data_IF_336609518913
#
_entry.id   IF_336609518913
#
_cell.length_a   1.000
_cell.length_b   1.000
_cell.length_c   1.000
_cell.angle_alpha   90.00
_cell.angle_beta   90.00
_cell.angle_gamma   90.00
#
_symmetry.space_group_name_H-M   'P 1'
#
loop_
_entity.id
_entity.type
_entity.pdbx_description
1 polymer ?
2 polymer ?
3 polymer ?
4 water ?
#
# COMPACT_ATOMS: atom_id res chain seq x y z
N UNK A 1 2.06 -17.72 12.31
CA UNK A 1 2.12 -17.73 10.81
C UNK A 1 3.37 -17.05 10.25
N UNK A 2 3.47 -16.94 8.93
CA UNK A 2 4.63 -16.31 8.26
C UNK A 2 4.60 -14.77 8.30
N UNK A 3 5.76 -14.19 8.05
CA UNK A 3 5.98 -12.76 8.18
C UNK A 3 6.94 -12.29 7.08
N UNK A 4 6.84 -11.01 6.75
CA UNK A 4 7.59 -10.42 5.64
C UNK A 4 8.19 -9.05 6.00
N UNK A 5 9.35 -8.79 5.39
CA UNK A 5 9.99 -7.50 5.41
C UNK A 5 10.03 -7.09 3.94
N UNK A 6 9.45 -5.93 3.64
CA UNK A 6 9.37 -5.44 2.25
C UNK A 6 9.71 -3.97 2.20
N UNK A 7 10.54 -3.59 1.24
CA UNK A 7 10.82 -2.20 0.91
C UNK A 7 10.26 -1.92 -0.47
N UNK A 8 9.46 -0.89 -0.54
CA UNK A 8 8.95 -0.33 -1.79
C UNK A 8 9.77 0.90 -2.12
N UNK A 9 10.51 0.85 -3.21
CA UNK A 9 11.38 1.95 -3.56
C UNK A 9 11.01 2.54 -4.92
N UNK A 10 11.04 3.87 -4.98
CA UNK A 10 10.57 4.63 -6.12
C UNK A 10 11.52 5.78 -6.40
N UNK A 11 11.95 5.88 -7.65
CA UNK A 11 12.72 7.02 -8.12
C UNK A 11 12.03 7.61 -9.35
N UNK A 12 11.75 8.90 -9.31
CA UNK A 12 10.96 9.54 -10.35
C UNK A 12 11.66 10.80 -10.81
N UNK A 13 12.02 10.87 -12.09
CA UNK A 13 12.71 12.05 -12.59
C UNK A 13 11.68 13.17 -12.82
N UNK A 14 12.19 14.39 -12.81
CA UNK A 14 11.43 15.63 -12.90
C UNK A 14 12.23 16.62 -13.75
N UNK A 15 12.40 16.37 -15.03
CA UNK A 15 13.27 17.22 -15.85
C UNK A 15 12.84 18.68 -15.77
N UNK A 16 13.79 19.57 -15.53
CA UNK A 16 13.51 20.98 -15.45
C UNK A 16 13.23 21.42 -14.05
N UNK A 17 13.06 20.46 -13.13
CA UNK A 17 12.66 20.75 -11.76
C UNK A 17 13.64 20.21 -10.71
N UNK A 18 14.86 19.89 -11.12
CA UNK A 18 15.89 19.46 -10.21
C UNK A 18 16.04 17.95 -10.18
N UNK A 19 16.51 17.46 -9.04
CA UNK A 19 16.87 16.06 -8.92
C UNK A 19 15.63 15.18 -8.80
N UNK A 20 15.74 13.89 -9.11
CA UNK A 20 14.58 13.01 -8.94
C UNK A 20 14.05 12.98 -7.50
N UNK A 21 12.76 12.72 -7.35
CA UNK A 21 12.22 12.32 -6.05
C UNK A 21 12.55 10.87 -5.80
N UNK A 22 12.99 10.60 -4.58
CA UNK A 22 13.42 9.26 -4.22
C UNK A 22 12.75 8.91 -2.89
N UNK A 23 12.10 7.76 -2.84
CA UNK A 23 11.48 7.28 -1.62
C UNK A 23 11.73 5.81 -1.38
N UNK A 24 11.88 5.44 -0.11
CA UNK A 24 11.89 4.05 0.32
C UNK A 24 10.85 3.93 1.42
N UNK A 25 9.95 2.96 1.31
CA UNK A 25 8.95 2.75 2.34
C UNK A 25 9.08 1.29 2.76
N UNK A 26 9.30 1.06 4.06
CA UNK A 26 9.47 -0.28 4.58
C UNK A 26 8.25 -0.76 5.31
N UNK A 27 7.93 -2.04 5.16
CA UNK A 27 6.82 -2.71 5.86
C UNK A 27 7.31 -3.95 6.53
N UNK A 28 6.81 -4.22 7.75
CA UNK A 28 6.81 -5.55 8.32
C UNK A 28 5.36 -6.01 8.24
N UNK A 29 5.12 -7.12 7.54
CA UNK A 29 3.77 -7.57 7.17
C UNK A 29 3.01 -6.44 6.49
N UNK A 30 1.84 -6.09 6.99
CA UNK A 30 1.01 -5.04 6.39
C UNK A 30 1.21 -3.67 7.07
N UNK A 31 2.24 -3.54 7.94
CA UNK A 31 2.44 -2.30 8.72
C UNK A 31 3.67 -1.52 8.27
N UNK A 32 3.47 -0.27 7.87
CA UNK A 32 4.55 0.64 7.57
C UNK A 32 5.38 0.86 8.83
N UNK A 33 6.70 0.73 8.73
CA UNK A 33 7.56 0.90 9.89
C UNK A 33 8.76 1.84 9.71
N UNK A 34 9.20 2.10 8.48
CA UNK A 34 10.25 3.09 8.22
C UNK A 34 9.98 3.77 6.88
N UNK A 35 10.54 4.96 6.72
CA UNK A 35 10.45 5.68 5.46
C UNK A 35 11.60 6.67 5.27
N UNK A 36 12.04 6.76 4.02
CA UNK A 36 12.92 7.82 3.57
C UNK A 36 12.28 8.53 2.39
N UNK A 37 12.28 9.85 2.44
CA UNK A 37 11.69 10.65 1.36
C UNK A 37 12.61 11.81 1.04
N UNK A 38 13.13 11.85 -0.19
CA UNK A 38 14.10 12.88 -0.55
C UNK A 38 13.50 14.27 -0.54
N UNK A 39 12.19 14.37 -0.58
CA UNK A 39 11.54 15.69 -0.62
C UNK A 39 11.29 16.32 0.76
N UNK A 40 11.44 15.56 1.83
CA UNK A 40 11.36 16.12 3.17
C UNK A 40 12.35 17.29 3.31
N UNK A 41 12.02 18.17 4.24
CA UNK A 41 12.86 19.34 4.59
C UNK A 41 14.30 18.90 4.90
N UNK A 42 14.43 17.91 5.77
CA UNK A 42 15.72 17.30 6.17
C UNK A 42 15.70 15.77 5.89
N UNK A 43 16.07 15.31 4.70
CA UNK A 43 15.79 13.91 4.35
C UNK A 43 16.64 12.92 5.18
N UNK A 44 15.93 12.08 5.95
CA UNK A 44 16.53 11.01 6.72
C UNK A 44 15.54 9.87 6.86
N UNK A 45 16.05 8.70 7.20
CA UNK A 45 15.17 7.56 7.49
C UNK A 45 14.47 7.90 8.80
N UNK A 46 13.18 7.62 8.87
CA UNK A 46 12.36 7.93 10.03
C UNK A 46 11.56 6.75 10.43
N UNK A 47 11.31 6.58 11.71
CA UNK A 47 10.37 5.54 12.18
C UNK A 47 8.93 5.88 11.78
N UNK A 48 8.18 4.87 11.40
CA UNK A 48 6.74 5.03 11.08
C UNK A 48 5.84 4.18 11.97
N UNK A 49 6.46 3.36 12.82
CA UNK A 49 5.75 2.56 13.83
C UNK A 49 6.38 2.86 15.19
N UNK A 50 5.57 2.85 16.23
CA UNK A 50 6.00 3.26 17.58
C UNK A 50 7.15 2.39 18.13
N UNK A 51 7.10 1.09 17.88
CA UNK A 51 8.14 0.17 18.38
C UNK A 51 9.53 0.39 17.79
N UNK A 52 9.63 1.12 16.68
CA UNK A 52 10.95 1.48 16.13
C UNK A 52 11.69 2.49 17.02
N UNK A 53 11.06 2.97 18.07
CA UNK A 53 11.74 3.75 19.08
C UNK A 53 12.85 2.96 19.78
N UNK A 54 12.77 1.63 19.70
CA UNK A 54 13.76 0.72 20.28
C UNK A 54 15.10 0.65 19.55
N UNK A 55 15.19 1.19 18.33
CA UNK A 55 16.50 1.34 17.68
C UNK A 55 17.20 2.64 18.10
N UNK A 56 18.51 2.56 18.33
CA UNK A 56 19.35 3.68 18.68
C UNK A 56 19.78 4.57 17.49
N UNK A 57 20.46 5.67 17.79
CA UNK A 57 20.86 6.64 16.77
C UNK A 57 21.69 6.02 15.66
N UNK A 58 22.48 5.00 15.98
CA UNK A 58 23.35 4.34 15.01
C UNK A 58 22.53 3.65 13.91
N UNK A 59 21.38 3.08 14.27
CA UNK A 59 20.48 2.52 13.28
C UNK A 59 20.04 3.58 12.25
N UNK A 60 19.53 4.70 12.74
CA UNK A 60 19.00 5.74 11.86
C UNK A 60 20.10 6.38 11.01
N UNK A 61 21.31 6.49 11.56
CA UNK A 61 22.43 7.02 10.81
C UNK A 61 22.82 6.11 9.65
N UNK A 62 22.99 4.80 9.92
CA UNK A 62 23.35 3.82 8.90
C UNK A 62 22.30 3.72 7.79
N UNK A 63 21.04 3.55 8.19
CA UNK A 63 19.95 3.43 7.22
C UNK A 63 19.85 4.69 6.36
N UNK A 64 20.00 5.85 7.00
CA UNK A 64 20.00 7.12 6.29
C UNK A 64 21.12 7.19 5.24
N UNK A 65 22.34 6.81 5.64
CA UNK A 65 23.45 6.85 4.72
C UNK A 65 23.23 5.86 3.61
N UNK A 66 22.66 4.70 3.93
CA UNK A 66 22.36 3.74 2.90
C UNK A 66 21.31 4.28 1.90
N UNK A 67 20.27 4.91 2.43
CA UNK A 67 19.22 5.54 1.58
C UNK A 67 19.78 6.64 0.65
N UNK A 68 20.64 7.48 1.19
CA UNK A 68 21.25 8.54 0.40
C UNK A 68 22.13 7.97 -0.72
N UNK A 69 22.80 6.86 -0.42
CA UNK A 69 23.61 6.18 -1.44
C UNK A 69 22.72 5.56 -2.51
N UNK A 70 21.63 4.96 -2.06
CA UNK A 70 20.67 4.36 -2.97
C UNK A 70 20.06 5.42 -3.87
N UNK A 71 19.73 6.59 -3.27
CA UNK A 71 19.17 7.72 -4.01
C UNK A 71 20.11 8.15 -5.17
N UNK A 72 21.41 8.21 -4.89
CA UNK A 72 22.39 8.55 -5.92
C UNK A 72 22.48 7.45 -7.01
N UNK A 73 22.39 6.17 -6.62
CA UNK A 73 22.39 5.04 -7.57
C UNK A 73 21.21 5.09 -8.51
N UNK A 74 20.04 5.38 -7.95
CA UNK A 74 18.83 5.53 -8.76
C UNK A 74 18.84 6.76 -9.66
N UNK A 75 19.48 7.83 -9.21
CA UNK A 75 19.66 8.95 -10.11
C UNK A 75 20.45 8.55 -11.36
N UNK A 76 21.55 7.83 -11.15
CA UNK A 76 22.38 7.31 -12.22
C UNK A 76 21.57 6.37 -13.10
N UNK A 77 20.79 5.49 -12.49
CA UNK A 77 19.96 4.53 -13.21
C UNK A 77 18.98 5.21 -14.17
N UNK A 78 18.32 6.25 -13.69
CA UNK A 78 17.36 7.01 -14.54
C UNK A 78 18.05 7.52 -15.81
N UNK A 79 19.27 8.03 -15.67
CA UNK A 79 20.04 8.50 -16.84
C UNK A 79 20.49 7.32 -17.70
N UNK A 80 20.90 6.22 -17.09
CA UNK A 80 21.33 5.03 -17.82
C UNK A 80 20.22 4.48 -18.70
N UNK A 81 19.03 4.35 -18.14
CA UNK A 81 17.89 3.77 -18.84
C UNK A 81 17.40 4.65 -19.99
N UNK A 82 17.54 5.98 -19.85
CA UNK A 82 17.29 6.89 -20.98
C UNK A 82 18.14 6.52 -22.18
N UNK A 83 19.41 6.20 -21.95
CA UNK A 83 20.28 5.67 -22.98
C UNK A 83 19.88 4.31 -23.52
N UNK A 84 19.58 3.36 -22.63
CA UNK A 84 19.16 2.00 -23.01
C UNK A 84 17.94 2.03 -23.95
N UNK A 85 16.97 2.89 -23.63
CA UNK A 85 15.71 2.94 -24.37
C UNK A 85 15.65 4.03 -25.44
N UNK A 86 16.75 4.79 -25.62
CA UNK A 86 16.82 5.92 -26.57
C UNK A 86 15.76 7.00 -26.35
N UNK A 87 15.57 7.41 -25.10
CA UNK A 87 14.52 8.36 -24.75
C UNK A 87 15.14 9.74 -24.50
N UNK A 88 14.35 10.79 -24.67
CA UNK A 88 14.84 12.17 -24.47
C UNK A 88 14.94 12.53 -22.99
N UNK A 89 15.70 13.59 -22.72
CA UNK A 89 15.87 14.08 -21.34
C UNK A 89 14.65 14.86 -20.81
N UNK A 90 13.67 15.14 -21.65
CA UNK A 90 12.57 16.02 -21.29
C UNK A 90 11.39 15.40 -20.57
N UNK A 91 11.31 14.06 -20.56
CA UNK A 91 10.15 13.35 -20.03
C UNK A 91 10.43 12.79 -18.64
N UNK A 92 9.40 12.69 -17.81
CA UNK A 92 9.53 12.04 -16.51
C UNK A 92 9.48 10.51 -16.66
N UNK A 93 10.35 9.82 -15.92
CA UNK A 93 10.34 8.35 -15.87
C UNK A 93 10.41 7.85 -14.43
N UNK A 94 10.00 6.61 -14.24
CA UNK A 94 9.88 6.03 -12.91
C UNK A 94 10.61 4.71 -12.86
N UNK A 95 11.47 4.53 -11.87
CA UNK A 95 11.94 3.19 -11.51
C UNK A 95 11.27 2.75 -10.19
N UNK A 96 10.80 1.51 -10.14
CA UNK A 96 10.24 0.92 -8.92
C UNK A 96 10.94 -0.38 -8.56
N UNK A 97 11.14 -0.60 -7.27
CA UNK A 97 11.70 -1.86 -6.77
C UNK A 97 10.93 -2.34 -5.56
N UNK A 98 10.67 -3.66 -5.51
CA UNK A 98 10.20 -4.31 -4.31
C UNK A 98 11.28 -5.29 -3.90
N UNK A 99 11.71 -5.20 -2.66
CA UNK A 99 12.86 -5.93 -2.18
C UNK A 99 12.54 -6.44 -0.79
N UNK A 100 12.82 -7.71 -0.54
CA UNK A 100 12.61 -8.24 0.80
C UNK A 100 12.60 -9.74 0.92
N UNK A 101 12.07 -10.18 2.05
CA UNK A 101 12.09 -11.56 2.43
C UNK A 101 10.88 -11.89 3.31
N UNK A 102 10.59 -13.18 3.36
CA UNK A 102 9.55 -13.78 4.17
C UNK A 102 10.16 -14.92 4.95
N UNK A 103 9.76 -15.02 6.22
CA UNK A 103 10.14 -16.13 7.10
C UNK A 103 8.89 -16.86 7.58
N UNK A 104 9.06 -18.13 7.95
CA UNK A 104 8.01 -18.92 8.59
C UNK A 104 7.85 -18.50 10.03
N UNK A 105 6.90 -19.11 10.73
CA UNK A 105 6.72 -18.86 12.15
C UNK A 105 7.96 -19.22 12.99
N UNK A 106 8.82 -20.11 12.47
CA UNK A 106 10.09 -20.46 13.14
C UNK A 106 11.28 -19.51 12.84
N UNK A 107 11.04 -18.45 12.06
CA UNK A 107 12.05 -17.46 11.76
C UNK A 107 12.94 -17.81 10.58
N UNK A 108 12.71 -18.97 9.95
CA UNK A 108 13.56 -19.38 8.85
C UNK A 108 13.05 -18.88 7.50
N UNK A 109 13.98 -18.55 6.61
CA UNK A 109 13.64 -18.02 5.30
C UNK A 109 12.72 -18.94 4.49
N UNK A 110 11.64 -18.38 3.96
CA UNK A 110 10.76 -19.08 3.03
C UNK A 110 11.00 -18.60 1.61
N UNK A 111 11.20 -17.29 1.44
CA UNK A 111 11.27 -16.69 0.11
C UNK A 111 12.01 -15.35 0.17
N UNK A 112 12.80 -15.06 -0.86
CA UNK A 112 13.43 -13.77 -1.01
C UNK A 112 13.00 -13.19 -2.34
N UNK A 113 12.97 -11.87 -2.47
CA UNK A 113 12.60 -11.28 -3.75
C UNK A 113 13.18 -9.90 -3.99
N UNK A 114 13.31 -9.59 -5.26
CA UNK A 114 13.86 -8.32 -5.71
C UNK A 114 13.40 -8.14 -7.13
N UNK A 115 12.44 -7.25 -7.29
CA UNK A 115 11.78 -7.04 -8.56
C UNK A 115 11.82 -5.56 -8.92
N UNK A 116 12.17 -5.28 -10.18
CA UNK A 116 12.32 -3.94 -10.68
C UNK A 116 11.34 -3.72 -11.82
N UNK A 117 10.80 -2.52 -11.88
CA UNK A 117 10.02 -2.04 -12.99
C UNK A 117 10.56 -0.69 -13.49
N UNK A 118 10.36 -0.44 -14.78
CA UNK A 118 10.58 0.85 -15.41
C UNK A 118 9.30 1.32 -16.08
N UNK A 119 8.88 2.54 -15.77
CA UNK A 119 7.64 3.14 -16.27
C UNK A 119 6.45 2.21 -16.17
N UNK A 120 6.39 1.49 -15.03
CA UNK A 120 5.27 0.66 -14.66
C UNK A 120 5.23 -0.71 -15.32
N UNK A 121 6.31 -1.12 -15.97
CA UNK A 121 6.41 -2.44 -16.60
C UNK A 121 7.60 -3.22 -16.02
N UNK A 122 7.44 -4.53 -15.87
CA UNK A 122 8.51 -5.44 -15.47
C UNK A 122 9.81 -5.10 -16.21
N UNK A 123 10.92 -5.10 -15.47
CA UNK A 123 12.23 -4.83 -16.02
C UNK A 123 13.16 -6.03 -15.78
N UNK A 124 13.55 -6.24 -14.53
CA UNK A 124 14.33 -7.39 -14.15
C UNK A 124 13.92 -7.86 -12.76
N UNK A 125 14.09 -9.15 -12.52
CA UNK A 125 13.73 -9.75 -11.25
C UNK A 125 14.69 -10.87 -10.93
N UNK A 126 15.05 -10.98 -9.65
CA UNK A 126 15.70 -12.19 -9.15
C UNK A 126 14.74 -13.40 -9.20
N UNK A 127 15.21 -14.52 -9.74
CA UNK A 127 14.42 -15.75 -9.78
C UNK A 127 14.37 -16.38 -8.38
N UNK A 128 13.49 -17.35 -8.18
CA UNK A 128 13.26 -17.92 -6.83
C UNK A 128 14.47 -18.73 -6.33
N UNK A 129 15.31 -19.20 -7.24
CA UNK A 129 16.60 -19.82 -6.90
C UNK A 129 17.61 -18.88 -6.16
N UNK A 130 17.38 -17.56 -6.21
CA UNK A 130 18.27 -16.54 -5.63
C UNK A 130 19.68 -16.55 -6.24
N UNK A 131 19.75 -16.99 -7.50
CA UNK A 131 21.00 -17.15 -8.22
C UNK A 131 20.98 -16.55 -9.64
N UNK A 132 19.81 -16.50 -10.29
CA UNK A 132 19.71 -15.99 -11.66
C UNK A 132 18.59 -14.96 -11.81
N UNK A 133 18.63 -14.23 -12.91
CA UNK A 133 17.73 -13.11 -13.18
C UNK A 133 16.82 -13.40 -14.35
N UNK A 134 15.62 -12.82 -14.32
CA UNK A 134 14.82 -12.73 -15.55
C UNK A 134 14.63 -11.29 -15.98
N UNK A 135 14.96 -11.04 -17.25
CA UNK A 135 14.92 -9.74 -17.88
C UNK A 135 13.73 -9.70 -18.83
N UNK A 136 12.91 -8.66 -18.73
CA UNK A 136 11.67 -8.60 -19.52
C UNK A 136 11.85 -8.04 -20.91
N UNK A 137 12.99 -7.41 -21.17
CA UNK A 137 13.26 -6.79 -22.46
C UNK A 137 14.77 -6.66 -22.68
N UNK A 138 15.18 -6.08 -23.81
CA UNK A 138 16.58 -6.11 -24.18
C UNK A 138 17.41 -5.10 -23.42
N UNK A 139 16.78 -4.04 -22.94
CA UNK A 139 17.46 -3.12 -22.03
C UNK A 139 17.88 -3.84 -20.73
N UNK A 140 16.92 -4.54 -20.12
CA UNK A 140 17.16 -5.28 -18.90
C UNK A 140 18.20 -6.38 -19.11
N UNK A 141 18.36 -6.85 -20.35
CA UNK A 141 19.39 -7.82 -20.65
C UNK A 141 20.79 -7.23 -20.45
N UNK A 142 20.92 -5.92 -20.65
CA UNK A 142 22.20 -5.24 -20.41
C UNK A 142 22.47 -5.26 -18.92
N UNK A 143 21.44 -4.91 -18.13
CA UNK A 143 21.58 -4.92 -16.68
C UNK A 143 21.94 -6.35 -16.17
N UNK A 144 21.24 -7.35 -16.69
CA UNK A 144 21.48 -8.75 -16.29
C UNK A 144 22.95 -9.11 -16.49
N UNK A 145 23.47 -8.77 -17.66
CA UNK A 145 24.86 -9.07 -17.97
C UNK A 145 25.81 -8.32 -17.01
N UNK A 146 25.56 -7.04 -16.70
CA UNK A 146 26.42 -6.36 -15.71
C UNK A 146 26.38 -7.03 -14.34
N UNK A 147 25.19 -7.42 -13.94
CA UNK A 147 25.00 -7.99 -12.63
C UNK A 147 25.63 -9.38 -12.55
N UNK A 148 25.62 -10.12 -13.66
CA UNK A 148 26.28 -11.43 -13.70
C UNK A 148 27.80 -11.27 -13.52
N UNK A 149 28.36 -10.32 -14.26
CA UNK A 149 29.82 -10.12 -14.21
C UNK A 149 30.29 -9.57 -12.86
N UNK A 150 29.43 -8.81 -12.18
CA UNK A 150 29.77 -8.24 -10.86
C UNK A 150 29.44 -9.14 -9.67
N UNK A 151 28.82 -10.29 -9.92
CA UNK A 151 28.44 -11.18 -8.83
C UNK A 151 27.28 -10.61 -8.01
N UNK A 152 26.39 -9.85 -8.63
CA UNK A 152 25.34 -9.18 -7.89
C UNK A 152 24.35 -10.12 -7.22
N UNK A 153 24.00 -11.22 -7.88
CA UNK A 153 23.05 -12.16 -7.31
C UNK A 153 23.59 -12.76 -6.02
N UNK A 154 24.88 -13.08 -5.99
CA UNK A 154 25.45 -13.62 -4.76
C UNK A 154 25.43 -12.58 -3.60
N UNK A 155 25.76 -11.32 -3.90
CA UNK A 155 25.65 -10.22 -2.93
C UNK A 155 24.21 -10.10 -2.45
N UNK A 156 23.26 -10.16 -3.37
CA UNK A 156 21.84 -10.02 -3.03
C UNK A 156 21.36 -11.18 -2.20
N UNK A 157 21.77 -12.39 -2.58
CA UNK A 157 21.41 -13.60 -1.84
C UNK A 157 21.93 -13.54 -0.40
N UNK A 158 23.13 -13.01 -0.21
CA UNK A 158 23.71 -12.88 1.13
C UNK A 158 22.89 -11.92 2.00
N UNK A 159 22.39 -10.83 1.39
CA UNK A 159 21.45 -9.92 2.05
C UNK A 159 20.13 -10.64 2.42
N UNK A 160 19.51 -11.28 1.44
CA UNK A 160 18.23 -11.93 1.66
C UNK A 160 18.28 -13.04 2.73
N UNK A 161 19.34 -13.85 2.73
CA UNK A 161 19.47 -14.97 3.67
C UNK A 161 20.02 -14.54 5.00
N UNK A 162 20.72 -13.41 5.02
CA UNK A 162 21.45 -12.94 6.18
C UNK A 162 20.77 -11.74 6.80
N UNK A 163 21.23 -10.55 6.43
CA UNK A 163 20.68 -9.26 6.89
C UNK A 163 19.16 -9.19 6.92
N UNK A 164 18.52 -9.55 5.81
CA UNK A 164 17.08 -9.36 5.70
C UNK A 164 16.35 -10.21 6.75
N UNK A 165 16.70 -11.48 6.85
CA UNK A 165 16.00 -12.34 7.80
C UNK A 165 16.33 -11.96 9.24
N UNK A 166 17.59 -11.63 9.51
CA UNK A 166 18.02 -11.30 10.84
C UNK A 166 17.36 -10.02 11.38
N UNK A 167 17.23 -9.00 10.53
CA UNK A 167 16.55 -7.79 10.90
C UNK A 167 15.04 -8.01 11.01
N UNK A 168 14.46 -8.78 10.10
CA UNK A 168 13.05 -9.12 10.22
C UNK A 168 12.74 -9.78 11.57
N UNK A 169 13.56 -10.74 11.99
CA UNK A 169 13.39 -11.40 13.28
C UNK A 169 13.44 -10.38 14.40
N UNK A 170 14.42 -9.49 14.34
CA UNK A 170 14.56 -8.43 15.35
C UNK A 170 13.34 -7.49 15.38
N UNK A 171 12.79 -7.12 14.22
CA UNK A 171 11.66 -6.21 14.17
C UNK A 171 10.42 -6.88 14.77
N UNK A 172 10.24 -8.15 14.45
CA UNK A 172 9.13 -8.94 15.02
C UNK A 172 9.21 -9.10 16.53
N UNK A 173 10.43 -9.23 17.04
CA UNK A 173 10.66 -9.32 18.47
C UNK A 173 10.35 -7.98 19.13
N UNK A 174 10.97 -6.93 18.62
CA UNK A 174 10.79 -5.60 19.20
C UNK A 174 9.35 -5.11 19.08
N UNK A 175 8.72 -5.38 17.94
CA UNK A 175 7.37 -4.93 17.68
C UNK A 175 6.29 -5.96 17.99
N UNK A 176 6.59 -6.94 18.84
CA UNK A 176 5.70 -8.11 18.98
C UNK A 176 4.27 -7.75 19.40
N UNK A 177 4.13 -6.78 20.29
CA UNK A 177 2.84 -6.37 20.80
C UNK A 177 1.94 -5.77 19.68
N UNK A 178 2.55 -5.19 18.66
CA UNK A 178 1.84 -4.62 17.50
C UNK A 178 1.70 -5.65 16.37
N UNK A 179 2.81 -6.28 16.04
CA UNK A 179 2.90 -7.12 14.85
C UNK A 179 2.27 -8.50 15.01
N UNK A 180 2.28 -9.03 16.23
CA UNK A 180 1.74 -10.38 16.47
C UNK A 180 0.36 -10.32 17.10
N UNK A 181 -0.22 -9.12 17.14
CA UNK A 181 -1.58 -8.96 17.67
C UNK A 181 -2.63 -9.41 16.64
N UNK A 182 -3.82 -9.64 17.15
CA UNK A 182 -4.99 -9.87 16.32
C UNK A 182 -6.10 -8.90 16.75
N UNK A 183 -6.59 -8.08 15.82
CA UNK A 183 -7.78 -7.23 16.05
C UNK A 183 -8.95 -7.78 15.23
N UNK A 184 -9.99 -8.20 15.92
CA UNK A 184 -11.16 -8.82 15.34
C UNK A 184 -12.01 -7.82 14.57
N UNK A 185 -12.48 -8.19 13.38
CA UNK A 185 -13.40 -7.32 12.66
C UNK A 185 -14.69 -7.10 13.41
N UNK A 186 -15.25 -5.90 13.29
CA UNK A 186 -16.60 -5.64 13.70
C UNK A 186 -17.37 -5.39 12.40
N UNK A 187 -18.50 -6.06 12.20
CA UNK A 187 -19.23 -5.96 10.95
C UNK A 187 -20.63 -5.36 11.10
N UNK A 188 -21.10 -4.75 10.01
CA UNK A 188 -22.48 -4.29 9.90
C UNK A 188 -22.92 -4.24 8.45
N UNK A 189 -24.22 -4.20 8.22
CA UNK A 189 -24.80 -4.17 6.89
C UNK A 189 -25.61 -2.90 6.72
N UNK A 190 -25.39 -2.20 5.62
CA UNK A 190 -26.20 -1.05 5.24
C UNK A 190 -27.06 -1.42 4.04
N UNK A 191 -28.06 -0.58 3.79
CA UNK A 191 -29.14 -0.85 2.85
C UNK A 191 -29.40 0.43 2.08
N UNK A 192 -29.43 0.33 0.75
CA UNK A 192 -29.72 1.47 -0.13
C UNK A 192 -30.71 1.10 -1.23
N UNK A 193 -31.66 2.00 -1.47
CA UNK A 193 -32.66 1.76 -2.47
C UNK A 193 -32.07 1.96 -3.87
N UNK A 194 -32.67 1.31 -4.85
CA UNK A 194 -32.34 1.46 -6.26
C UNK A 194 -33.62 1.65 -7.06
N UNK A 195 -33.52 2.07 -8.31
CA UNK A 195 -34.67 1.97 -9.22
C UNK A 195 -34.95 0.50 -9.54
N UNK A 196 -36.16 0.17 -9.97
CA UNK A 196 -36.44 -1.18 -10.48
C UNK A 196 -36.73 -2.21 -9.35
N UNK A 197 -37.15 -1.72 -8.18
CA UNK A 197 -37.55 -2.60 -7.05
C UNK A 197 -36.39 -3.50 -6.60
N UNK A 198 -35.20 -2.93 -6.58
CA UNK A 198 -34.00 -3.63 -6.14
C UNK A 198 -33.34 -2.81 -5.04
N UNK A 199 -32.32 -3.39 -4.40
CA UNK A 199 -31.80 -2.89 -3.14
C UNK A 199 -30.32 -3.30 -3.06
N UNK A 200 -29.46 -2.35 -2.70
CA UNK A 200 -28.06 -2.66 -2.43
C UNK A 200 -27.89 -2.99 -0.96
N UNK A 201 -27.31 -4.15 -0.68
CA UNK A 201 -26.89 -4.49 0.67
C UNK A 201 -25.36 -4.43 0.72
N UNK A 202 -24.81 -3.71 1.68
CA UNK A 202 -23.35 -3.58 1.78
C UNK A 202 -22.88 -4.12 3.13
N UNK A 203 -21.99 -5.10 3.09
CA UNK A 203 -21.42 -5.64 4.31
C UNK A 203 -20.07 -5.02 4.57
N UNK A 204 -19.94 -4.40 5.74
CA UNK A 204 -18.74 -3.73 6.18
C UNK A 204 -18.05 -4.59 7.24
N UNK A 205 -16.73 -4.60 7.18
CA UNK A 205 -15.87 -5.17 8.20
C UNK A 205 -14.84 -4.10 8.59
N UNK A 206 -14.82 -3.74 9.88
CA UNK A 206 -14.03 -2.62 10.38
C UNK A 206 -13.07 -3.06 11.46
N UNK A 207 -11.98 -2.32 11.59
CA UNK A 207 -11.12 -2.39 12.77
C UNK A 207 -10.26 -3.63 12.88
N UNK A 208 -9.93 -4.29 11.78
CA UNK A 208 -9.24 -5.58 11.89
C UNK A 208 -7.74 -5.53 11.60
N UNK A 209 -7.03 -6.48 12.19
CA UNK A 209 -5.61 -6.70 11.93
C UNK A 209 -5.32 -8.19 12.19
N UNK A 210 -4.57 -8.89 11.34
CA UNK A 210 -3.95 -8.36 10.11
C UNK A 210 -4.92 -8.14 8.96
N UNK A 211 -4.39 -7.78 7.79
CA UNK A 211 -5.21 -7.30 6.70
C UNK A 211 -5.99 -8.43 6.00
N UNK A 212 -5.49 -9.67 6.05
CA UNK A 212 -6.11 -10.77 5.28
C UNK A 212 -7.48 -11.00 5.86
N UNK A 213 -8.48 -10.97 5.00
CA UNK A 213 -9.85 -11.23 5.37
C UNK A 213 -10.64 -11.77 4.18
N UNK A 214 -11.76 -12.44 4.47
CA UNK A 214 -12.70 -12.83 3.43
C UNK A 214 -14.12 -12.40 3.84
N UNK A 215 -14.81 -11.73 2.89
CA UNK A 215 -16.20 -11.36 3.02
C UNK A 215 -16.95 -11.95 1.85
N UNK A 216 -18.00 -12.69 2.14
CA UNK A 216 -18.84 -13.21 1.06
C UNK A 216 -20.27 -12.89 1.38
N UNK A 217 -21.11 -12.98 0.37
CA UNK A 217 -22.56 -12.93 0.55
C UNK A 217 -23.11 -14.26 0.11
N UNK A 218 -24.12 -14.77 0.82
CA UNK A 218 -24.76 -16.04 0.50
C UNK A 218 -26.26 -15.88 0.29
N UNK A 219 -26.80 -16.66 -0.64
CA UNK A 219 -28.25 -16.90 -0.77
C UNK A 219 -28.45 -18.41 -0.72
N UNK A 220 -29.29 -18.91 0.18
CA UNK A 220 -29.60 -20.36 0.22
C UNK A 220 -28.34 -21.24 0.19
N UNK A 221 -27.35 -20.84 0.99
CA UNK A 221 -26.13 -21.61 1.17
C UNK A 221 -25.09 -21.53 0.08
N UNK A 222 -25.35 -20.79 -1.00
CA UNK A 222 -24.43 -20.67 -2.13
C UNK A 222 -23.78 -19.28 -2.15
N UNK A 223 -22.47 -19.23 -2.35
CA UNK A 223 -21.77 -17.96 -2.45
C UNK A 223 -22.10 -17.27 -3.78
N UNK A 224 -22.23 -15.95 -3.74
CA UNK A 224 -22.57 -15.13 -4.89
C UNK A 224 -21.36 -14.32 -5.39
N UNK A 225 -20.20 -14.97 -5.53
CA UNK A 225 -18.93 -14.25 -5.84
C UNK A 225 -18.98 -13.46 -7.16
N UNK A 226 -19.73 -13.97 -8.14
CA UNK A 226 -19.82 -13.31 -9.46
C UNK A 226 -20.60 -11.99 -9.42
N UNK A 227 -21.65 -11.91 -8.60
CA UNK A 227 -22.54 -10.73 -8.57
C UNK A 227 -22.10 -9.60 -7.59
N UNK A 228 -21.06 -9.85 -6.80
CA UNK A 228 -20.62 -8.94 -5.74
C UNK A 228 -19.75 -7.82 -6.26
N UNK A 229 -20.00 -6.61 -5.75
CA UNK A 229 -19.01 -5.53 -5.82
C UNK A 229 -18.25 -5.43 -4.49
N UNK A 230 -16.99 -5.07 -4.58
CA UNK A 230 -16.19 -4.90 -3.37
C UNK A 230 -15.06 -3.89 -3.57
N UNK A 231 -14.42 -3.53 -2.47
CA UNK A 231 -13.18 -2.79 -2.53
C UNK A 231 -12.07 -3.67 -1.99
N UNK A 232 -10.87 -3.41 -2.47
CA UNK A 232 -9.67 -4.00 -1.92
C UNK A 232 -9.58 -3.55 -0.47
N UNK A 233 -9.14 -4.47 0.37
CA UNK A 233 -8.87 -4.23 1.76
C UNK A 233 -7.94 -3.03 1.86
N UNK A 234 -8.24 -2.16 2.81
CA UNK A 234 -7.64 -0.84 2.82
C UNK A 234 -7.33 -0.36 4.21
N UNK A 235 -6.21 0.35 4.36
CA UNK A 235 -5.79 0.83 5.68
C UNK A 235 -6.68 1.99 6.15
N UNK A 236 -6.87 2.11 7.47
CA UNK A 236 -7.85 3.04 8.03
C UNK A 236 -7.21 4.10 8.93
N UNK A 237 -5.89 4.23 8.85
CA UNK A 237 -5.19 5.37 9.40
C UNK A 237 -4.53 5.16 10.76
N UNK A 238 -4.81 4.02 11.39
CA UNK A 238 -4.32 3.73 12.75
C UNK A 238 -3.69 2.35 12.86
N UNK A 239 -3.31 1.77 11.73
CA UNK A 239 -2.71 0.46 11.71
C UNK A 239 -3.69 -0.68 11.62
N UNK A 240 -4.98 -0.39 11.49
CA UNK A 240 -5.97 -1.41 11.18
C UNK A 240 -6.47 -1.26 9.75
N UNK A 241 -7.31 -2.19 9.35
CA UNK A 241 -7.83 -2.28 7.99
C UNK A 241 -9.34 -2.35 7.96
N UNK A 242 -9.87 -2.17 6.77
CA UNK A 242 -11.31 -2.29 6.52
C UNK A 242 -11.61 -2.77 5.11
N UNK A 243 -12.82 -3.22 4.92
CA UNK A 243 -13.27 -3.73 3.64
C UNK A 243 -14.78 -3.67 3.60
N UNK A 244 -15.34 -3.54 2.40
CA UNK A 244 -16.74 -3.86 2.20
C UNK A 244 -16.99 -4.68 0.94
N UNK A 245 -18.15 -5.35 0.94
CA UNK A 245 -18.63 -6.12 -0.19
C UNK A 245 -20.15 -5.96 -0.26
N UNK A 246 -20.67 -5.68 -1.45
CA UNK A 246 -22.10 -5.49 -1.65
C UNK A 246 -22.69 -6.47 -2.68
N UNK A 247 -24.01 -6.64 -2.60
CA UNK A 247 -24.76 -7.39 -3.60
C UNK A 247 -26.08 -6.65 -3.84
N UNK A 248 -26.64 -6.79 -5.04
CA UNK A 248 -27.92 -6.17 -5.39
C UNK A 248 -28.99 -7.27 -5.37
N UNK A 249 -30.04 -7.04 -4.59
CA UNK A 249 -31.07 -8.05 -4.35
C UNK A 249 -32.50 -7.49 -4.52
N UNK A 250 -33.50 -8.34 -4.72
CA UNK A 250 -34.88 -7.84 -4.86
C UNK A 250 -35.44 -7.26 -3.55
N UNK A 251 -36.13 -6.12 -3.65
CA UNK A 251 -36.83 -5.52 -2.52
C UNK A 251 -37.79 -6.58 -1.96
N UNK A 252 -37.89 -6.67 -0.62
CA UNK A 252 -38.70 -7.67 0.05
C UNK A 252 -38.00 -9.01 0.31
N UNK A 253 -36.79 -9.19 -0.21
CA UNK A 253 -36.11 -10.48 -0.12
C UNK A 253 -34.76 -10.38 0.60
N UNK A 254 -34.50 -9.25 1.26
CA UNK A 254 -33.21 -9.00 1.91
C UNK A 254 -32.92 -10.00 3.06
N UNK A 255 -33.96 -10.56 3.66
CA UNK A 255 -33.82 -11.47 4.80
C UNK A 255 -33.13 -12.77 4.42
N UNK A 256 -33.12 -13.10 3.14
CA UNK A 256 -32.58 -14.37 2.66
C UNK A 256 -31.09 -14.31 2.35
N UNK A 257 -30.50 -13.12 2.40
CA UNK A 257 -29.07 -12.95 2.08
C UNK A 257 -28.26 -12.75 3.36
N UNK A 258 -27.14 -13.45 3.46
CA UNK A 258 -26.28 -13.36 4.63
C UNK A 258 -24.85 -12.98 4.25
N UNK A 259 -24.26 -12.04 4.99
CA UNK A 259 -22.84 -11.74 4.86
C UNK A 259 -22.03 -12.67 5.75
N UNK A 260 -20.93 -13.19 5.23
CA UNK A 260 -20.02 -14.02 6.03
C UNK A 260 -18.63 -13.39 6.09
N UNK A 261 -18.08 -13.28 7.31
CA UNK A 261 -16.78 -12.70 7.53
C UNK A 261 -15.83 -13.73 8.15
N UNK A 262 -14.71 -13.99 7.48
CA UNK A 262 -13.68 -14.92 7.94
C UNK A 262 -12.37 -14.16 8.17
N UNK A 263 -11.81 -14.36 9.35
CA UNK A 263 -10.59 -13.64 9.77
C UNK A 263 -9.92 -14.38 10.91
N UNK A 264 -8.62 -14.17 11.03
CA UNK A 264 -7.81 -14.68 12.15
C UNK A 264 -8.36 -14.40 13.56
N UNK A 265 -9.02 -13.25 13.74
CA UNK A 265 -9.57 -12.86 15.04
C UNK A 265 -11.02 -13.27 15.26
N UNK A 266 -11.53 -14.15 14.40
CA UNK A 266 -12.89 -14.66 14.49
C UNK A 266 -12.82 -16.20 14.63
N UNK A 267 -12.80 -16.69 15.87
CA UNK A 267 -12.77 -18.14 16.11
C UNK A 267 -13.85 -18.86 15.28
N UNK A 268 -15.03 -18.27 15.25
CA UNK A 268 -16.09 -18.67 14.34
C UNK A 268 -16.43 -17.47 13.45
N UNK A 269 -16.56 -17.70 12.14
CA UNK A 269 -16.87 -16.59 11.23
C UNK A 269 -18.18 -15.91 11.58
N UNK A 270 -18.25 -14.61 11.32
CA UNK A 270 -19.48 -13.87 11.53
C UNK A 270 -20.47 -14.17 10.41
N UNK A 271 -21.74 -14.28 10.78
CA UNK A 271 -22.85 -14.33 9.85
C UNK A 271 -23.78 -13.18 10.27
N UNK A 272 -24.13 -12.33 9.30
CA UNK A 272 -25.04 -11.22 9.58
C UNK A 272 -25.91 -10.89 8.37
N UNK A 273 -26.98 -10.15 8.66
CA UNK A 273 -27.95 -9.71 7.66
C UNK A 273 -28.37 -8.27 7.94
N UNK A 274 -29.14 -7.69 7.02
CA UNK A 274 -29.67 -6.36 7.26
C UNK A 274 -30.67 -6.39 8.41
N UNK A 275 -30.54 -5.40 9.30
CA UNK A 275 -31.39 -5.18 10.48
C UNK A 275 -32.27 -3.94 10.24
N UNK A 276 -33.51 -4.12 9.78
CA UNK A 276 -34.43 -2.98 9.55
C UNK A 276 -34.47 -1.96 10.71
N UNK B 1 2.52 3.87 -20.18
CA UNK B 1 1.18 3.41 -19.73
C UNK B 1 0.60 4.36 -18.65
N UNK B 2 -0.73 4.44 -18.61
CA UNK B 2 -1.40 5.41 -17.76
C UNK B 2 -2.62 4.78 -17.08
N UNK B 3 -2.70 4.88 -15.75
CA UNK B 3 -3.81 4.31 -14.99
C UNK B 3 -4.44 5.38 -14.11
N UNK B 4 -5.76 5.49 -14.19
CA UNK B 4 -6.52 6.51 -13.49
C UNK B 4 -6.72 6.14 -12.02
N UNK B 5 -6.50 7.04 -11.09
CA UNK B 5 -6.68 6.68 -9.67
C UNK B 5 -8.11 6.32 -9.32
N UNK B 6 -8.24 5.33 -8.45
CA UNK B 6 -9.50 5.07 -7.77
C UNK B 6 -9.38 5.80 -6.44
N UNK B 7 -10.41 6.53 -6.03
CA UNK B 7 -10.38 7.39 -4.84
C UNK B 7 -11.50 6.98 -3.90
N UNK B 8 -11.13 6.59 -2.68
CA UNK B 8 -12.06 6.08 -1.70
C UNK B 8 -11.95 6.88 -0.43
N UNK B 9 -13.09 7.32 0.08
CA UNK B 9 -13.13 8.19 1.27
C UNK B 9 -13.96 7.51 2.35
N UNK B 10 -13.41 7.42 3.56
CA UNK B 10 -14.03 6.65 4.61
C UNK B 10 -13.45 7.00 5.96
N UNK B 11 -14.26 6.83 6.98
CA UNK B 11 -13.82 7.04 8.36
C UNK B 11 -13.42 5.71 9.00
N UNK B 12 -12.51 5.78 9.98
CA UNK B 12 -12.07 4.62 10.75
C UNK B 12 -13.21 3.96 11.53
N UNK B 13 -14.03 4.76 12.22
CA UNK B 13 -15.22 4.28 12.97
C UNK B 13 -16.49 4.78 12.31
N UNK B 14 -17.63 4.10 12.53
CA UNK B 14 -18.93 4.65 12.11
C UNK B 14 -19.09 6.03 12.73
N UNK B 15 -19.46 7.03 11.97
CA UNK B 15 -19.41 8.40 12.48
C UNK B 15 -20.47 8.71 13.55
N UNK B 16 -20.04 9.35 14.63
CA UNK B 16 -20.92 9.90 15.66
C UNK B 16 -20.54 11.33 15.88
N UNK B 17 -21.51 12.25 15.79
CA UNK B 17 -21.21 13.66 15.96
C UNK B 17 -20.58 13.93 17.32
N UNK B 18 -19.51 14.73 17.37
CA UNK B 18 -18.81 15.05 18.60
C UNK B 18 -17.76 14.04 19.05
N UNK B 19 -17.65 12.90 18.37
CA UNK B 19 -16.71 11.84 18.75
C UNK B 19 -15.48 11.83 17.82
N UNK B 20 -14.27 11.92 18.37
CA UNK B 20 -13.06 11.87 17.54
C UNK B 20 -12.97 10.61 16.70
N UNK B 21 -12.43 10.78 15.51
CA UNK B 21 -12.42 9.73 14.49
C UNK B 21 -11.22 10.00 13.59
N UNK B 22 -11.06 9.20 12.54
CA UNK B 22 -10.05 9.45 11.53
C UNK B 22 -10.73 9.40 10.16
N UNK B 23 -10.48 10.41 9.33
CA UNK B 23 -10.93 10.39 7.94
C UNK B 23 -9.80 9.98 7.01
N UNK B 24 -10.15 9.11 6.06
CA UNK B 24 -9.20 8.54 5.14
C UNK B 24 -9.58 8.85 3.70
N UNK B 25 -8.56 9.08 2.90
CA UNK B 25 -8.67 9.13 1.45
C UNK B 25 -7.62 8.20 0.87
N UNK B 26 -8.04 7.06 0.36
CA UNK B 26 -7.10 6.08 -0.19
C UNK B 26 -7.17 6.23 -1.70
N UNK B 27 -6.02 6.48 -2.28
CA UNK B 27 -5.91 6.76 -3.70
C UNK B 27 -5.07 5.64 -4.31
N UNK B 28 -5.68 4.88 -5.22
CA UNK B 28 -5.11 3.61 -5.64
C UNK B 28 -5.13 3.40 -7.13
N UNK B 29 -4.34 2.41 -7.53
CA UNK B 29 -4.32 1.89 -8.91
C UNK B 29 -3.91 2.94 -9.93
N UNK B 30 -2.96 3.81 -9.59
CA UNK B 30 -2.57 4.88 -10.52
C UNK B 30 -1.14 4.82 -11.00
N UNK B 31 -0.94 5.38 -12.19
CA UNK B 31 0.39 5.54 -12.81
C UNK B 31 0.25 6.66 -13.85
N UNK B 32 1.18 7.59 -13.98
CA UNK B 32 2.46 7.67 -13.26
C UNK B 32 2.28 8.19 -11.80
N UNK B 33 3.34 8.15 -11.02
CA UNK B 33 3.24 8.40 -9.58
C UNK B 33 2.97 9.84 -9.18
N UNK B 34 3.29 10.83 -10.02
CA UNK B 34 3.02 12.23 -9.65
C UNK B 34 1.52 12.46 -9.44
N UNK B 35 1.18 13.00 -8.28
CA UNK B 35 -0.21 13.17 -7.89
C UNK B 35 -0.36 14.25 -6.81
N UNK B 36 -1.50 14.92 -6.80
CA UNK B 36 -1.86 15.86 -5.77
C UNK B 36 -3.13 15.36 -5.11
N UNK B 37 -3.10 15.23 -3.79
CA UNK B 37 -4.22 14.70 -3.01
C UNK B 37 -4.47 15.71 -1.90
N UNK B 38 -5.66 16.34 -1.87
CA UNK B 38 -6.03 17.27 -0.81
C UNK B 38 -7.31 16.76 -0.16
N UNK B 39 -7.35 16.81 1.17
CA UNK B 39 -8.57 16.54 1.92
C UNK B 39 -9.18 17.91 2.23
N UNK B 40 -10.51 17.99 2.14
CA UNK B 40 -11.25 19.24 2.30
C UNK B 40 -12.35 19.11 3.35
N UNK B 41 -12.49 20.14 4.16
CA UNK B 41 -13.57 20.29 5.10
C UNK B 41 -14.36 21.55 4.70
N UNK B 42 -15.63 21.36 4.34
CA UNK B 42 -16.49 22.44 3.88
C UNK B 42 -15.86 23.25 2.76
N UNK B 43 -15.19 22.55 1.84
CA UNK B 43 -14.55 23.16 0.68
C UNK B 43 -13.17 23.76 0.90
N UNK B 44 -12.69 23.75 2.14
CA UNK B 44 -11.37 24.31 2.48
C UNK B 44 -10.36 23.19 2.78
N UNK B 45 -9.15 23.33 2.25
CA UNK B 45 -8.06 22.38 2.55
C UNK B 45 -7.90 22.17 4.05
N UNK B 46 -7.80 20.91 4.45
CA UNK B 46 -7.48 20.55 5.83
C UNK B 46 -5.95 20.58 5.97
N UNK B 47 -5.41 21.35 6.91
CA UNK B 47 -3.95 21.51 7.00
C UNK B 47 -3.14 20.28 7.50
N UNK B 48 -3.58 19.48 8.45
CA UNK B 48 -2.52 18.61 9.05
C UNK B 48 -2.31 17.22 8.39
N UNK B 49 -2.65 17.06 7.11
CA UNK B 49 -2.92 15.72 6.54
C UNK B 49 -1.67 14.82 6.49
N UNK B 50 -1.78 13.61 7.04
CA UNK B 50 -0.67 12.67 7.03
C UNK B 50 -0.76 11.79 5.79
N UNK B 51 0.35 11.65 5.07
CA UNK B 51 0.42 10.70 3.96
C UNK B 51 1.12 9.45 4.47
N UNK B 52 0.56 8.28 4.15
CA UNK B 52 1.11 7.03 4.67
C UNK B 52 0.74 5.86 3.75
N UNK B 53 1.25 4.68 4.06
CA UNK B 53 0.86 3.46 3.36
C UNK B 53 1.06 3.50 1.86
N UNK B 54 2.16 4.11 1.42
CA UNK B 54 2.50 4.09 0.02
C UNK B 54 2.98 2.71 -0.33
N UNK B 55 2.42 2.12 -1.36
CA UNK B 55 2.83 0.79 -1.83
C UNK B 55 2.57 0.68 -3.33
N UNK B 56 2.97 -0.43 -3.93
CA UNK B 56 2.54 -0.78 -5.27
C UNK B 56 1.90 -2.16 -5.31
N UNK B 57 1.02 -2.36 -6.28
CA UNK B 57 0.40 -3.68 -6.49
C UNK B 57 1.30 -4.50 -7.43
N UNK B 58 0.88 -5.71 -7.73
CA UNK B 58 1.66 -6.61 -8.58
C UNK B 58 1.83 -6.05 -10.00
N UNK B 59 0.86 -5.28 -10.48
CA UNK B 59 0.98 -4.64 -11.80
C UNK B 59 1.69 -3.24 -11.74
N UNK B 60 2.33 -2.97 -10.61
CA UNK B 60 3.16 -1.77 -10.37
C UNK B 60 2.36 -0.48 -10.13
N UNK B 61 1.02 -0.54 -10.13
CA UNK B 61 0.23 0.65 -9.88
C UNK B 61 0.45 1.14 -8.42
N UNK B 62 0.45 2.46 -8.25
CA UNK B 62 0.68 3.10 -6.96
C UNK B 62 -0.59 3.20 -6.10
N UNK B 63 -0.38 3.05 -4.80
CA UNK B 63 -1.37 3.17 -3.76
C UNK B 63 -0.79 4.09 -2.68
N UNK B 64 -1.63 4.95 -2.11
CA UNK B 64 -1.24 5.82 -0.99
C UNK B 64 -2.46 6.31 -0.21
N UNK B 65 -2.29 6.48 1.10
CA UNK B 65 -3.32 6.89 2.05
C UNK B 65 -3.06 8.31 2.51
N UNK B 66 -4.07 9.16 2.42
CA UNK B 66 -4.09 10.42 3.15
C UNK B 66 -5.05 10.26 4.30
N UNK B 67 -4.66 10.74 5.46
CA UNK B 67 -5.57 10.67 6.60
C UNK B 67 -5.38 11.77 7.61
N UNK B 68 -6.44 12.03 8.36
CA UNK B 68 -6.44 13.09 9.33
C UNK B 68 -7.40 12.78 10.47
N UNK B 69 -6.98 13.12 11.69
CA UNK B 69 -7.89 13.16 12.84
C UNK B 69 -8.99 14.16 12.61
N UNK B 70 -10.21 13.81 12.99
CA UNK B 70 -11.34 14.73 12.85
C UNK B 70 -12.47 14.35 13.79
N UNK B 71 -13.25 15.34 14.12
CA UNK B 71 -14.43 15.16 14.92
C UNK B 71 -15.63 15.61 14.10
N UNK B 72 -16.41 14.70 13.58
CA UNK B 72 -17.55 15.09 12.76
C UNK B 72 -18.62 15.85 13.55
N UNK B 73 -19.27 16.76 12.84
CA UNK B 73 -20.40 17.56 13.32
C UNK B 73 -21.49 17.30 12.28
N UNK B 74 -22.77 17.52 12.59
CA UNK B 74 -23.78 17.18 11.59
C UNK B 74 -23.71 18.05 10.35
N UNK B 75 -23.28 19.31 10.45
CA UNK B 75 -23.25 20.21 9.29
C UNK B 75 -22.01 20.09 8.38
N UNK B 76 -20.91 19.56 8.90
CA UNK B 76 -19.65 19.54 8.19
C UNK B 76 -19.67 18.51 7.05
N UNK B 77 -19.12 18.92 5.92
CA UNK B 77 -18.96 18.10 4.73
C UNK B 77 -17.49 17.88 4.47
N UNK B 78 -17.11 16.67 4.11
CA UNK B 78 -15.72 16.34 3.86
C UNK B 78 -15.56 15.71 2.49
N UNK B 79 -14.38 15.91 1.92
CA UNK B 79 -14.12 15.49 0.56
C UNK B 79 -12.63 15.31 0.33
N UNK B 80 -12.32 14.60 -0.73
CA UNK B 80 -10.97 14.40 -1.17
C UNK B 80 -10.86 14.74 -2.64
N UNK B 81 -9.94 15.64 -2.97
CA UNK B 81 -9.76 16.13 -4.33
C UNK B 81 -8.39 15.77 -4.85
N UNK B 82 -8.36 15.16 -6.03
CA UNK B 82 -7.15 14.57 -6.57
C UNK B 82 -6.88 15.07 -7.99
N UNK B 83 -5.63 15.47 -8.24
CA UNK B 83 -5.17 15.88 -9.59
C UNK B 83 -4.13 14.90 -10.04
N UNK B 84 -4.32 14.38 -11.23
CA UNK B 84 -3.43 13.41 -11.83
C UNK B 84 -3.50 13.56 -13.34
N UNK B 85 -2.41 13.21 -14.01
CA UNK B 85 -2.28 13.40 -15.45
C UNK B 85 -3.33 12.59 -16.26
N UNK B 86 -3.82 11.49 -15.70
CA UNK B 86 -4.82 10.66 -16.35
C UNK B 86 -6.18 11.33 -16.48
N UNK B 87 -6.38 12.45 -15.80
CA UNK B 87 -7.69 13.10 -15.73
C UNK B 87 -7.59 14.55 -16.17
N UNK B 88 -8.46 14.92 -17.08
CA UNK B 88 -8.51 16.27 -17.61
C UNK B 88 -8.78 17.29 -16.52
N UNK B 89 -9.74 16.98 -15.64
CA UNK B 89 -10.00 17.82 -14.46
C UNK B 89 -9.75 17.06 -13.15
N UNK B 90 -9.48 17.81 -12.09
CA UNK B 90 -9.41 17.24 -10.73
C UNK B 90 -10.69 16.51 -10.37
N UNK B 91 -10.57 15.35 -9.74
CA UNK B 91 -11.72 14.57 -9.32
C UNK B 91 -11.89 14.67 -7.80
N UNK B 92 -13.13 14.95 -7.35
CA UNK B 92 -13.44 15.07 -5.93
C UNK B 92 -14.42 14.00 -5.54
N UNK B 93 -14.10 13.26 -4.49
CA UNK B 93 -14.94 12.23 -3.96
C UNK B 93 -15.37 12.70 -2.56
N UNK B 94 -16.68 12.67 -2.29
CA UNK B 94 -17.23 13.17 -1.04
C UNK B 94 -17.41 12.02 -0.09
N UNK B 95 -17.16 12.29 1.18
CA UNK B 95 -17.47 11.35 2.24
C UNK B 95 -18.97 11.19 2.36
N UNK B 96 -19.41 9.93 2.31
CA UNK B 96 -20.82 9.55 2.42
C UNK B 96 -20.95 8.80 3.72
N UNK B 97 -21.42 9.50 4.76
CA UNK B 97 -21.55 8.90 6.08
C UNK B 97 -22.46 7.66 6.11
N UNK B 98 -23.40 7.56 5.16
CA UNK B 98 -24.43 6.52 5.20
C UNK B 98 -24.07 5.36 4.30
N UNK B 99 -22.89 5.42 3.67
CA UNK B 99 -22.48 4.33 2.81
C UNK B 99 -22.38 3.02 3.60
N UNK C 2 18.54 -2.89 7.78
CA UNK C 2 17.44 -3.50 7.02
C UNK C 2 17.29 -3.31 5.54
N UNK C 3 17.44 -2.12 4.95
CA UNK C 3 17.35 -2.00 3.49
C UNK C 3 18.64 -2.48 2.80
N UNK C 4 18.51 -3.01 1.58
CA UNK C 4 19.63 -3.37 0.74
C UNK C 4 20.36 -2.11 0.19
N UNK C 5 21.66 -2.23 -0.09
CA UNK C 5 22.42 -1.23 -0.86
C UNK C 5 22.34 -1.61 -2.35
N UNK C 6 21.52 -0.93 -3.13
CA UNK C 6 21.19 -1.40 -4.49
C UNK C 6 22.36 -1.12 -5.43
N UNK C 7 22.46 -1.94 -6.46
CA UNK C 7 23.48 -1.84 -7.49
C UNK C 7 22.97 -0.95 -8.59
N UNK C 8 23.86 -0.29 -9.31
CA UNK C 8 23.42 0.44 -10.51
C UNK C 8 23.08 -0.53 -11.65
N UNK C 9 22.21 -0.07 -12.54
CA UNK C 9 21.60 -0.86 -13.63
C UNK C 9 22.36 -0.75 -14.99
#
# INVERSE_FOLDING_TARGET
GPHSLRYFVTAVSRPGLGEPRYMEVGYVDDTEFVRFDSDAENPRYEPRARWMEQEGPEYWERETQKAKGNEQSFRVDLRTLLGYYNQSKGGSHTIQVISGCEVGSDGRLLRGYQQYAYDGCDYIALNEDLKTWTAADMAALITKHKWEQAGEAERLRAYLEGTCVEWLRRYLKNGNATLLRTDSPKAHVTHHSRPEDKVTLRCWALGFYPADITLTWQLNGEELIQDMELVETRPAGDGTFQKWASVVVPLGKEQYYTCHVYHQGLPEPLTLRWEPPPSTVSNMATVAVLVVLGAAIVTGAVVAFVMKMRRRNTGGKGGDYALAPGSQTSDLSLPDCKVMVHDPHSLA
IQKTPQIQVYSRHPPENGKPNILNCYVTQFHPPHIEIQMLKNGKKIPKVEMSDMSFSKDWSFYILAHTEFTPTETDTYACRVKHDSMAEPKTVYWDRDM
KAVYNFATM
#
